data_IF_854993916156
#
_entry.id   IF_854993916156
#
_cell.length_a   1.000
_cell.length_b   1.000
_cell.length_c   1.000
_cell.angle_alpha   90.00
_cell.angle_beta   90.00
_cell.angle_gamma   90.00
#
_symmetry.space_group_name_H-M   'P 1'
#
loop_
_entity.id
_entity.type
_entity.pdbx_description
1 polymer ?
#
# COMPACT_ATOMS: atom_id res chain seq x y z
N UNK A 1 48.99 -45.45 -16.74
CA UNK A 1 47.38 -45.24 -16.41
C UNK A 1 47.37 -44.25 -15.03
N UNK A 2 47.66 -43.61 -15.77
CA UNK A 2 48.25 -41.99 -14.77
C UNK A 2 47.48 -40.44 -15.47
N UNK A 3 47.05 -40.52 -16.48
CA UNK A 3 46.79 -39.18 -17.56
C UNK A 3 45.24 -39.35 -17.51
N UNK A 4 44.16 -40.23 -17.56
CA UNK A 4 42.81 -39.95 -17.66
C UNK A 4 42.30 -39.52 -16.80
N UNK A 5 42.66 -39.66 -15.40
CA UNK A 5 41.83 -38.96 -14.10
C UNK A 5 41.56 -36.89 -13.97
N UNK A 6 42.67 -36.33 -14.60
CA UNK A 6 42.61 -34.67 -14.49
C UNK A 6 41.59 -34.22 -15.31
N UNK A 7 40.80 -35.10 -16.62
CA UNK A 7 39.89 -34.42 -17.82
C UNK A 7 38.34 -34.65 -17.01
N UNK A 8 37.96 -35.43 -15.90
CA UNK A 8 36.78 -35.24 -15.56
C UNK A 8 36.39 -34.42 -14.55
N UNK A 9 37.60 -33.92 -13.77
CA UNK A 9 36.71 -32.63 -12.90
C UNK A 9 36.74 -31.52 -13.53
N UNK A 10 37.49 -31.20 -14.07
CA UNK A 10 37.30 -29.57 -15.53
C UNK A 10 36.05 -29.55 -16.17
N UNK A 11 35.16 -30.53 -16.12
CA UNK A 11 34.19 -30.59 -16.87
C UNK A 11 32.96 -30.23 -16.49
N UNK A 12 32.93 -30.63 -14.89
CA UNK A 12 31.75 -30.35 -13.86
C UNK A 12 31.63 -29.27 -13.15
N UNK A 13 32.18 -27.96 -13.71
CA UNK A 13 31.77 -26.41 -12.94
C UNK A 13 31.03 -25.49 -13.94
N UNK A 14 30.32 -25.76 -15.47
CA UNK A 14 29.60 -24.83 -15.89
C UNK A 14 28.08 -25.38 -15.98
N UNK A 15 27.40 -26.11 -15.07
CA UNK A 15 26.27 -26.28 -14.08
C UNK A 15 25.51 -25.47 -13.35
N UNK A 16 26.66 -24.60 -12.84
CA UNK A 16 25.85 -23.77 -11.89
C UNK A 16 24.68 -22.83 -12.67
N UNK A 17 23.65 -23.44 -11.79
CA UNK A 17 22.47 -22.77 -12.06
C UNK A 17 22.54 -20.94 -11.63
N UNK A 18 22.06 -19.91 -13.03
CA UNK A 18 22.37 -18.84 -12.17
C UNK A 18 21.28 -19.02 -11.31
N UNK A 19 21.97 -18.34 -10.63
CA UNK A 19 21.40 -17.83 -9.15
C UNK A 19 20.93 -16.91 -9.79
N UNK A 20 19.43 -16.95 -10.62
CA UNK A 20 18.82 -15.39 -10.98
C UNK A 20 18.15 -15.78 -9.30
N UNK A 21 18.57 -14.57 -8.38
CA UNK A 21 18.17 -13.63 -7.52
C UNK A 21 16.85 -13.87 -7.74
N UNK A 22 15.76 -14.20 -7.25
CA UNK A 22 14.93 -14.48 -7.44
C UNK A 22 14.15 -12.98 -6.89
N UNK A 23 14.65 -11.45 -7.50
CA UNK A 23 14.30 -9.66 -7.19
C UNK A 23 12.79 -9.99 -6.83
N UNK A 24 12.22 -10.14 -5.74
CA UNK A 24 10.90 -10.33 -5.89
C UNK A 24 10.14 -9.46 -6.21
N UNK A 25 8.74 -9.79 -6.49
CA UNK A 25 7.73 -8.39 -7.04
C UNK A 25 7.99 -7.38 -6.50
N UNK A 26 8.36 -6.20 -6.98
CA UNK A 26 8.17 -5.44 -6.36
C UNK A 26 6.74 -4.48 -6.32
N UNK A 27 6.28 -4.27 -5.31
CA UNK A 27 5.19 -3.32 -5.06
C UNK A 27 4.91 -2.34 -5.10
N UNK A 28 3.93 -1.99 -6.10
CA UNK A 28 3.28 -0.42 -6.61
C UNK A 28 2.15 -0.28 -5.73
N UNK A 29 2.75 1.11 -4.82
CA UNK A 29 1.57 2.03 -4.25
C UNK A 29 1.39 3.31 -5.10
N UNK A 30 -0.43 3.24 -5.51
CA UNK A 30 -0.55 4.18 -6.61
C UNK A 30 -1.48 5.27 -5.44
N UNK A 31 -1.27 6.63 -5.55
CA UNK A 31 -1.67 7.81 -5.13
C UNK A 31 -2.18 9.07 -5.58
N UNK A 32 -3.07 10.04 -5.73
CA UNK A 32 -3.13 11.17 -5.65
C UNK A 32 -2.04 11.60 -5.27
N UNK A 33 -1.31 12.67 -6.16
CA UNK A 33 -0.38 13.61 -5.33
C UNK A 33 -0.75 14.69 -4.72
N UNK A 34 -1.29 14.65 -3.35
CA UNK A 34 -1.28 15.29 -2.14
C UNK A 34 -0.55 15.07 -1.42
N UNK A 35 -0.63 16.00 -0.13
CA UNK A 35 0.14 16.09 0.80
C UNK A 35 -0.13 14.51 1.68
N UNK A 36 -1.78 14.53 1.62
CA UNK A 36 -2.55 12.97 2.42
C UNK A 36 -1.88 11.96 1.66
N UNK A 37 -1.84 11.99 0.50
CA UNK A 37 -1.95 10.74 -0.59
C UNK A 37 -0.29 10.31 -0.55
N UNK A 38 0.55 11.63 -0.56
CA UNK A 38 2.20 11.32 -0.27
C UNK A 38 2.73 11.15 0.99
N UNK A 39 2.16 11.63 2.23
CA UNK A 39 2.50 11.34 3.92
C UNK A 39 2.16 9.40 4.22
N UNK A 40 0.75 9.40 3.78
CA UNK A 40 0.62 7.57 3.73
C UNK A 40 0.90 7.22 2.72
N UNK A 41 1.28 7.03 1.41
CA UNK A 41 1.69 6.36 0.92
C UNK A 41 3.16 6.00 1.55
N UNK A 42 4.22 7.09 1.46
CA UNK A 42 5.15 6.74 2.15
C UNK A 42 5.37 6.01 3.90
N UNK A 43 4.21 6.13 4.38
CA UNK A 43 4.14 5.22 5.50
C UNK A 43 3.75 3.85 5.58
N UNK A 44 3.46 3.77 4.04
CA UNK A 44 2.77 2.26 4.01
C UNK A 44 4.05 1.52 3.41
N UNK A 45 4.87 2.01 2.41
CA UNK A 45 6.37 2.13 2.01
C UNK A 45 6.83 1.67 2.88
N UNK A 46 7.44 2.76 4.05
CA UNK A 46 8.75 2.94 4.60
C UNK A 46 8.30 1.22 5.58
N UNK A 47 7.01 1.43 6.00
CA UNK A 47 6.62 -0.25 6.92
C UNK A 47 6.93 -1.41 6.40
N UNK A 48 6.06 -1.54 4.51
CA UNK A 48 6.41 -2.70 3.97
C UNK A 48 8.02 -3.38 4.29
N UNK A 49 8.76 -2.15 3.80
CA UNK A 49 10.47 -1.67 3.40
C UNK A 49 10.59 -2.22 4.65
N UNK A 50 11.00 -2.18 5.61
CA UNK A 50 11.84 -1.90 6.72
C UNK A 50 11.52 -2.88 7.38
N UNK A 51 10.10 -3.36 7.40
CA UNK A 51 10.00 -4.90 8.16
C UNK A 51 9.80 -5.83 7.27
N UNK A 52 10.32 -6.21 6.03
CA UNK A 52 9.85 -7.08 5.61
C UNK A 52 11.28 -7.37 3.96
N UNK A 53 11.91 -6.18 3.69
CA UNK A 53 12.87 -6.14 2.96
C UNK A 53 12.30 -6.08 1.53
N UNK A 54 10.83 -6.36 1.44
CA UNK A 54 10.36 -5.80 0.05
C UNK A 54 10.28 -4.49 -0.30
N UNK A 55 10.40 -4.52 -1.76
CA UNK A 55 10.68 -3.09 -2.90
C UNK A 55 9.50 -2.85 -2.68
N UNK A 56 9.22 -1.32 -2.97
CA UNK A 56 7.97 -0.89 -3.31
C UNK A 56 8.50 0.34 -3.96
N UNK A 57 7.38 0.63 -4.85
CA UNK A 57 7.65 2.02 -5.90
C UNK A 57 6.18 2.56 -5.40
N UNK A 58 6.66 3.62 -5.31
CA UNK A 58 5.55 4.72 -4.88
C UNK A 58 4.90 5.84 -6.46
N UNK A 59 3.98 5.73 -6.97
CA UNK A 59 3.97 6.18 -7.94
C UNK A 59 2.58 7.31 -7.77
N UNK A 60 2.78 8.57 -8.21
CA UNK A 60 1.94 9.52 -8.08
C UNK A 60 0.70 9.51 -9.42
N UNK A 61 -0.43 9.98 -9.21
CA UNK A 61 -1.26 10.40 -10.48
C UNK A 61 -1.61 12.11 -10.21
N UNK A 62 -2.19 12.55 -11.50
CA UNK A 62 -2.58 13.66 -11.34
C UNK A 62 -3.90 13.63 -10.49
N UNK A 63 -4.99 12.64 -11.07
CA UNK A 63 -6.41 12.43 -10.44
C UNK A 63 -6.68 11.25 -10.52
N UNK A 64 -7.94 11.00 -9.77
CA UNK A 64 -8.27 9.79 -8.80
C UNK A 64 -8.84 9.10 -10.49
N UNK A 65 -9.05 9.49 -11.41
CA UNK A 65 -9.46 8.84 -12.75
C UNK A 65 -8.00 8.01 -13.38
N UNK A 66 -7.17 7.99 -13.20
CA UNK A 66 -5.82 7.90 -14.08
C UNK A 66 -5.31 6.80 -12.41
N UNK A 67 -5.86 7.02 -11.34
CA UNK A 67 -5.38 6.26 -10.25
C UNK A 67 -6.29 4.90 -10.68
N UNK A 68 -7.47 5.23 -10.49
CA UNK A 68 -8.40 3.85 -10.60
C UNK A 68 -8.62 2.90 -12.17
N UNK A 69 -7.94 3.54 -13.13
CA UNK A 69 -7.92 2.85 -14.53
C UNK A 69 -6.46 1.95 -13.99
N UNK A 70 -5.17 2.95 -13.58
CA UNK A 70 -4.09 2.17 -12.94
C UNK A 70 -4.25 1.08 -12.18
N UNK A 71 -5.28 1.08 -10.86
CA UNK A 71 -5.60 -0.17 -10.36
C UNK A 71 -6.03 -0.98 -11.14
N UNK A 72 -7.42 -0.69 -11.85
CA UNK A 72 -7.75 -1.69 -13.06
C UNK A 72 -7.08 -2.41 -13.57
N UNK A 73 -5.78 -1.97 -14.54
CA UNK A 73 -4.89 -2.28 -15.32
C UNK A 73 -4.22 -2.91 -14.72
N UNK A 74 -3.84 -3.16 -12.96
CA UNK A 74 -2.90 -3.85 -12.37
C UNK A 74 -1.51 -3.17 -12.54
N UNK A 75 -1.33 -1.77 -12.77
CA UNK A 75 -0.06 -1.21 -12.49
C UNK A 75 0.04 -0.87 -11.07
N UNK A 76 -1.16 -0.65 -10.52
CA UNK A 76 -1.00 -0.58 -9.21
C UNK A 76 -1.56 -1.62 -8.12
N UNK A 77 -0.47 -2.01 -7.01
CA UNK A 77 -1.14 -3.04 -6.46
C UNK A 77 -1.95 -2.42 -4.87
N UNK A 78 -1.26 -1.58 -4.33
CA UNK A 78 -1.97 -1.11 -3.24
C UNK A 78 -2.56 0.56 -3.36
N UNK A 79 -3.68 1.16 -3.03
CA UNK A 79 -3.85 2.35 -2.96
C UNK A 79 -4.69 2.60 -1.29
N UNK A 80 -5.17 3.94 -1.82
CA UNK A 80 -5.76 4.38 -0.55
C UNK A 80 -6.71 4.78 -0.38
N UNK A 81 -8.07 4.59 -0.03
CA UNK A 81 -9.15 5.34 -0.97
C UNK A 81 -10.40 5.68 0.70
N UNK A 82 -10.95 6.44 0.37
CA UNK A 82 -12.24 6.38 1.20
C UNK A 82 -13.55 6.24 1.02
N UNK A 83 -14.89 5.92 1.82
CA UNK A 83 -15.78 5.71 1.85
C UNK A 83 -16.55 6.19 0.73
N UNK A 84 -16.50 7.54 1.19
CA UNK A 84 -17.13 8.53 0.60
C UNK A 84 -16.97 8.80 -0.85
N UNK A 85 -15.78 8.71 -1.44
CA UNK A 85 -15.81 8.40 -3.07
C UNK A 85 -16.26 6.79 -3.23
N UNK A 86 -15.66 6.06 -2.43
CA UNK A 86 -16.09 4.47 -2.80
C UNK A 86 -17.19 4.05 -3.17
N UNK A 87 -18.20 4.92 -2.22
CA UNK A 87 -20.02 4.65 -2.64
C UNK A 87 -20.48 5.37 -3.74
N UNK A 88 -19.45 6.51 -4.01
CA UNK A 88 -19.70 7.27 -5.23
C UNK A 88 -19.45 6.33 -6.55
N UNK A 89 -18.12 5.41 -6.44
CA UNK A 89 -17.60 4.83 -8.01
C UNK A 89 -18.39 3.56 -7.79
N UNK A 90 -19.50 2.83 -6.43
CA UNK A 90 -20.29 1.69 -6.61
C UNK A 90 -21.74 2.28 -7.33
N UNK A 91 -21.51 3.47 -8.01
CA UNK A 91 -23.15 4.12 -7.58
C UNK A 91 -24.32 3.70 -6.78
N UNK A 92 -23.24 3.89 -5.30
CA UNK A 92 -24.49 3.93 -3.94
C UNK A 92 -24.81 4.88 -4.05
N UNK A 93 -26.03 5.29 -2.86
CA UNK A 93 -26.50 6.37 -2.28
C UNK A 93 -25.36 6.56 -0.93
N UNK A 94 -25.18 7.97 -0.79
CA UNK A 94 -24.55 8.38 0.16
C UNK A 94 -25.25 7.72 1.82
N UNK A 95 -23.97 7.11 2.44
CA UNK A 95 -24.21 6.92 3.64
C UNK A 95 -23.88 7.34 4.82
N UNK A 96 -24.63 7.79 5.98
CA UNK A 96 -24.23 8.69 6.97
C UNK A 96 -23.63 7.68 7.85
N UNK A 97 -23.82 6.49 8.05
CA UNK A 97 -23.08 5.89 9.15
C UNK A 97 -21.67 5.48 9.06
N UNK A 98 -20.66 6.22 8.99
CA UNK A 98 -19.38 5.83 8.30
C UNK A 98 -18.63 4.42 8.51
N UNK A 99 -19.55 3.53 9.58
CA UNK A 99 -19.28 2.23 9.72
C UNK A 99 -20.01 1.55 9.07
N UNK A 100 -21.37 1.77 8.71
CA UNK A 100 -21.98 1.32 7.65
C UNK A 100 -21.72 1.14 6.81
N UNK A 101 -21.02 2.75 5.99
CA UNK A 101 -20.48 2.99 4.52
C UNK A 101 -19.34 2.08 4.47
N UNK A 102 -18.60 2.09 5.69
CA UNK A 102 -17.35 0.70 5.50
C UNK A 102 -17.18 -0.48 5.14
N UNK A 103 -18.47 -0.80 5.89
CA UNK A 103 -18.65 -2.27 5.55
C UNK A 103 -20.07 -2.78 4.32
N UNK A 104 -20.16 -2.09 3.80
CA UNK A 104 -20.81 -1.73 2.26
C UNK A 104 -20.13 -1.62 1.32
N UNK A 105 -18.85 -1.18 1.33
CA UNK A 105 -17.81 -0.40 0.52
C UNK A 105 -16.66 -1.82 0.38
N UNK A 106 -16.47 -2.41 1.86
CA UNK A 106 -15.79 -3.28 1.93
C UNK A 106 -15.78 -4.78 1.23
N UNK A 107 -17.56 -4.99 1.52
CA UNK A 107 -17.85 -6.03 0.83
C UNK A 107 -18.03 -5.66 -0.88
N UNK A 108 -18.48 -4.92 -0.91
CA UNK A 108 -18.59 -4.48 -2.45
C UNK A 108 -17.40 -4.43 -3.44
N UNK A 109 -16.49 -3.93 -2.83
CA UNK A 109 -15.08 -3.88 -3.81
C UNK A 109 -14.09 -5.26 -3.47
N UNK A 110 -14.75 -6.18 -2.74
CA UNK A 110 -13.90 -7.41 -2.89
C UNK A 110 -14.82 -8.22 -3.48
N UNK A 111 -16.11 -7.98 -3.53
CA UNK A 111 -17.07 -8.87 -4.78
C UNK A 111 -17.12 -8.38 -6.13
N UNK A 112 -16.90 -6.96 -6.22
CA UNK A 112 -17.40 -6.67 -7.49
C UNK A 112 -16.06 -6.15 -8.49
N UNK A 113 -14.76 -6.14 -7.37
CA UNK A 113 -13.44 -4.83 -8.01
C UNK A 113 -12.40 -6.25 -8.11
N UNK A 114 -12.24 -7.25 -6.86
CA UNK A 114 -11.08 -7.71 -6.19
C UNK A 114 -9.97 -7.33 -5.37
N UNK A 115 -10.50 -6.28 -4.59
CA UNK A 115 -9.84 -5.55 -3.86
C UNK A 115 -10.14 -5.25 -2.25
N UNK A 116 -9.35 -5.34 -1.75
CA UNK A 116 -9.94 -5.82 -0.22
C UNK A 116 -9.32 -4.78 0.59
N UNK A 117 -10.38 -4.40 1.22
CA UNK A 117 -10.26 -3.26 2.53
C UNK A 117 -9.36 -3.44 3.52
N UNK A 118 -8.44 -3.00 4.33
CA UNK A 118 -8.16 -2.99 4.98
C UNK A 118 -8.23 -2.52 6.32
N UNK A 119 -7.61 -2.49 7.38
CA UNK A 119 -8.32 -1.99 8.75
C UNK A 119 -8.14 -0.18 8.47
N UNK A 120 -8.91 0.43 8.78
CA UNK A 120 -9.11 1.84 8.85
C UNK A 120 -7.99 2.53 9.34
N UNK A 121 -7.39 3.98 9.16
CA UNK A 121 -6.54 4.67 9.72
C UNK A 121 -6.78 4.97 11.02
N UNK A 122 -8.13 5.67 11.62
CA UNK A 122 -8.46 5.75 12.25
C UNK A 122 -8.84 7.61 12.22
N UNK A 123 -8.85 7.84 11.41
CA UNK A 123 -9.26 9.52 11.25
C UNK A 123 -10.70 9.41 10.48
N UNK A 124 -11.42 10.67 10.43
CA UNK A 124 -12.77 10.52 9.73
C UNK A 124 -12.47 12.01 8.85
N UNK A 125 -12.02 12.41 8.49
CA UNK A 125 -11.58 13.58 7.93
C UNK A 125 -11.23 14.10 6.94
N UNK A 126 -10.74 12.63 6.19
CA UNK A 126 -9.81 12.46 5.01
C UNK A 126 -10.49 12.77 3.76
N UNK A 127 -9.49 13.05 2.47
CA UNK A 127 -10.34 13.08 1.23
C UNK A 127 -11.07 14.73 0.61
N UNK A 128 -10.62 15.43 1.15
CA UNK A 128 -10.75 16.60 1.05
C UNK A 128 -12.38 17.25 0.31
N UNK A 129 -13.22 16.55 0.65
CA UNK A 129 -14.78 17.36 0.09
C UNK A 129 -15.43 17.62 1.69
N UNK A 130 -14.37 17.73 2.86
CA UNK A 130 -15.60 17.50 4.29
C UNK A 130 -16.44 16.73 4.73
N UNK A 131 -17.21 15.40 3.89
CA UNK A 131 -17.20 14.59 4.45
C UNK A 131 -17.02 14.05 4.98
N UNK A 132 -17.56 13.41 6.23
CA UNK A 132 -16.97 12.48 7.41
C UNK A 132 -16.80 11.02 6.56
N UNK A 133 -15.53 10.24 6.41
CA UNK A 133 -15.31 9.07 6.16
C UNK A 133 -14.29 8.37 6.37
N UNK A 134 -14.51 7.01 6.31
CA UNK A 134 -13.50 6.43 7.00
C UNK A 134 -12.62 6.32 5.75
N UNK A 135 -11.41 6.10 5.99
CA UNK A 135 -10.55 5.79 5.18
C UNK A 135 -9.45 4.94 5.29
N UNK A 136 -9.62 3.96 4.54
CA UNK A 136 -8.24 2.81 4.28
C UNK A 136 -7.56 2.56 3.57
N UNK A 137 -5.99 1.65 3.80
CA UNK A 137 -5.54 0.94 2.43
C UNK A 137 -6.24 -0.26 1.99
N UNK A 138 -6.37 -0.16 0.50
CA UNK A 138 -7.16 -1.10 -0.22
C UNK A 138 -5.59 -1.88 -1.19
N UNK A 139 -6.04 -3.12 -1.32
CA UNK A 139 -5.17 -3.71 -2.11
C UNK A 139 -5.94 -5.63 -3.70
N UNK A 140 -4.82 -5.04 -3.98
CA UNK A 140 -5.12 -6.21 -5.39
C UNK A 140 -5.77 -7.82 -4.17
N UNK A 141 -6.58 -8.88 -4.98
CA UNK A 141 -6.34 -9.71 -3.46
C UNK A 141 -5.67 -10.77 -4.27
N UNK A 142 -5.04 -10.91 -5.98
CA UNK A 142 -3.72 -10.98 -6.09
C UNK A 142 -2.73 -11.43 -5.30
N UNK A 143 -2.25 -10.40 -4.68
CA UNK A 143 -0.92 -9.96 -4.33
C UNK A 143 -0.66 -11.09 -3.06
N UNK A 144 -1.82 -11.12 -2.11
CA UNK A 144 -1.83 -12.11 -1.17
C UNK A 144 -1.40 -13.48 -1.45
N UNK A 145 -0.98 -13.98 -2.47
CA UNK A 145 -0.75 -15.08 -3.22
C UNK A 145 1.07 -15.07 -2.50
N UNK A 146 1.62 -13.95 -3.14
CA UNK A 146 2.78 -13.66 -2.79
C UNK A 146 3.06 -12.62 -1.62
N UNK A 147 2.21 -12.31 -0.86
CA UNK A 147 2.28 -11.65 -0.06
C UNK A 147 1.26 -11.38 1.41
N UNK A 148 0.70 -12.98 1.45
CA UNK A 148 -0.47 -13.17 2.96
C UNK A 148 -0.07 -12.81 4.11
N UNK A 149 1.08 -12.08 4.27
CA UNK A 149 1.42 -11.64 5.51
C UNK A 149 0.89 -10.03 5.98
N UNK A 150 1.00 -9.81 4.58
CA UNK A 150 0.94 -7.96 3.91
C UNK A 150 -0.27 -7.27 4.64
N UNK A 151 -1.48 -7.77 4.90
CA UNK A 151 -2.42 -7.54 5.56
C UNK A 151 -2.45 -7.52 6.92
N UNK A 152 -1.89 -7.86 7.52
CA UNK A 152 -1.32 -8.08 9.20
C UNK A 152 -0.28 -7.51 9.27
N UNK A 153 0.45 -7.16 8.38
CA UNK A 153 1.32 -5.58 8.72
C UNK A 153 0.88 -4.67 8.41
N UNK A 154 0.16 -4.50 7.41
CA UNK A 154 -0.32 -2.69 7.26
C UNK A 154 -1.58 -2.55 8.66
N UNK A 155 -2.22 -3.57 8.67
CA UNK A 155 -3.16 -3.18 9.69
C UNK A 155 -2.64 -2.74 11.22
N UNK A 156 -1.08 -3.26 11.19
CA UNK A 156 -0.74 -2.33 12.18
C UNK A 156 -1.08 -0.54 12.46
N UNK A 157 -1.29 -0.16 11.30
CA UNK A 157 -1.86 1.11 11.17
C UNK A 157 -2.75 1.37 11.50
N UNK A 158 -3.69 0.36 11.19
CA UNK A 158 -5.22 0.37 11.95
C UNK A 158 -5.83 1.21 13.24
N UNK A 159 -6.24 2.29 13.31
CA UNK A 159 -6.55 2.89 14.26
C UNK A 159 -5.86 3.78 14.98
N UNK A 160 -4.24 3.71 13.85
CA UNK A 160 -3.18 4.53 15.05
C UNK A 160 -3.40 5.73 14.79
N UNK A 161 -3.80 6.39 13.56
CA UNK A 161 -3.64 8.05 13.15
C UNK A 161 -4.99 8.30 13.34
N UNK A 162 -5.55 8.97 14.48
CA UNK A 162 -6.53 9.80 14.97
C UNK A 162 -7.20 11.11 13.92
N UNK A 163 -7.60 12.11 14.41
CA UNK A 163 -7.78 13.39 13.50
C UNK A 163 -6.92 14.41 14.15
N UNK A 164 -6.64 14.37 15.51
CA UNK A 164 -5.16 15.30 15.57
C UNK A 164 -3.69 14.89 14.92
N UNK A 165 -4.06 13.71 14.70
CA UNK A 165 -2.59 13.68 14.16
C UNK A 165 -2.61 13.56 12.66
N UNK A 166 -3.57 13.24 12.53
CA UNK A 166 -3.75 13.16 10.87
C UNK A 166 -3.72 14.32 10.60
N UNK A 167 -4.25 15.82 11.26
CA UNK A 167 -4.14 17.36 10.46
C UNK A 167 -2.65 17.60 10.91
N UNK A 168 -1.90 17.27 12.07
CA UNK A 168 -0.23 17.53 12.40
C UNK A 168 0.74 16.79 10.98
N UNK A 169 0.16 15.47 10.87
CA UNK A 169 0.33 15.29 9.74
C UNK A 169 0.63 16.01 8.54
N UNK A 170 -0.40 16.21 7.87
CA UNK A 170 -0.65 17.03 6.42
C UNK A 170 -0.08 18.07 6.78
N UNK A 171 -0.11 19.06 8.02
CA UNK A 171 0.34 20.47 8.30
C UNK A 171 1.78 20.37 8.44
N UNK A 172 2.69 18.99 8.59
CA UNK A 172 4.25 19.01 8.23
C UNK A 172 4.38 19.03 7.41
N UNK A 173 3.45 18.25 6.25
CA UNK A 173 4.00 18.58 4.85
C UNK A 173 3.87 19.78 3.98
N UNK A 174 2.71 20.37 4.32
CA UNK A 174 2.09 21.65 3.87
C UNK A 174 3.35 22.71 4.50
N UNK A 175 3.79 22.60 5.67
CA UNK A 175 4.75 23.45 6.16
C UNK A 175 6.13 23.27 5.64
N UNK A 176 6.12 21.97 4.29
CA UNK A 176 7.63 22.05 4.17
C UNK A 176 8.25 20.59 4.18
N UNK A 177 7.78 19.82 5.13
CA UNK A 177 8.87 19.01 5.46
C UNK A 177 8.69 17.70 4.75
N UNK A 178 9.65 17.01 4.11
CA UNK A 178 9.49 15.53 3.12
C UNK A 178 8.66 14.69 3.74
N UNK A 179 7.57 14.19 2.67
CA UNK A 179 6.57 13.17 2.95
C UNK A 179 7.48 11.73 3.79
N UNK A 180 7.94 11.21 3.29
CA UNK A 180 9.06 10.23 3.73
C UNK A 180 9.64 10.66 4.97
N UNK A 181 10.41 11.58 5.24
CA UNK A 181 10.58 11.85 6.77
C UNK A 181 9.38 12.26 8.01
N UNK A 182 8.50 12.70 7.61
CA UNK A 182 6.93 13.05 8.38
C UNK A 182 6.55 11.28 8.87
N UNK A 183 6.76 10.44 7.87
CA UNK A 183 5.89 8.88 7.63
C UNK A 183 6.77 8.14 8.36
N UNK A 184 8.11 8.79 8.64
CA UNK A 184 9.30 7.94 8.98
C UNK A 184 9.41 7.90 10.56
N UNK A 185 9.02 9.83 11.10
CA UNK A 185 8.84 9.86 12.07
C UNK A 185 8.12 9.18 13.35
N UNK A 186 6.71 9.59 12.54
CA UNK A 186 5.69 8.93 12.59
C UNK A 186 5.40 7.00 12.87
N UNK A 187 6.11 6.53 12.10
CA UNK A 187 6.50 4.82 12.11
C UNK A 187 6.96 5.12 13.98
N UNK A 188 8.68 5.68 13.86
CA UNK A 188 9.18 5.56 14.84
C UNK A 188 8.42 5.71 16.46
N UNK A 189 7.53 6.45 15.96
CA UNK A 189 7.03 7.33 17.29
C UNK A 189 6.07 6.30 17.98
N UNK A 190 5.37 5.15 16.93
CA UNK A 190 4.47 4.53 17.21
C UNK A 190 5.41 3.01 17.54
N UNK A 191 6.49 2.82 17.33
CA UNK A 191 7.03 1.71 17.64
C UNK A 191 7.40 0.63 16.02
N UNK A 192 6.44 0.96 15.59
CA UNK A 192 6.28 0.06 14.36
C UNK A 192 7.35 0.28 13.29
N UNK A 193 8.49 0.79 13.24
CA UNK A 193 9.62 0.87 12.57
C UNK A 193 10.79 0.69 14.25
#
# INVERSE_FOLDING_TARGET
>A
MKKLVFIIIMTLTLFLPEGHACVGKTLTIGVVNTSEGQVLAEMISTLITERTGTAVNVAFYENMQDLYEAVRVTKVDISIENTSRAMRVLNKPAEADVQKAYEIVKASYEKEKGLIWLKPFGFQKGGGDGTPSITATILRNEILNNFPALPRLINKLGSSINDDMYTKLINSVETGRKPGSVARDFLKSKKLI
#
